data_IF_521982774161
#
_entry.id   IF_521982774161
#
_cell.length_a   1.000
_cell.length_b   1.000
_cell.length_c   1.000
_cell.angle_alpha   90.00
_cell.angle_beta   90.00
_cell.angle_gamma   90.00
#
_symmetry.space_group_name_H-M   'P 1'
#
loop_
_entity.id
_entity.type
_entity.pdbx_description
1 polymer ?
#
# COMPACT_ATOMS: atom_id res chain seq x y z
N UNK A 1 -2.54 -34.80 12.93
CA UNK A 1 -1.36 -34.51 12.83
C UNK A 1 -1.25 -32.48 12.10
N UNK A 2 -1.79 -31.36 12.98
CA UNK A 2 -1.52 -30.30 13.02
C UNK A 2 0.15 -30.24 12.73
N UNK A 3 1.18 -29.63 11.72
CA UNK A 3 2.03 -29.36 11.57
C UNK A 3 2.33 -28.07 12.28
N UNK A 4 3.13 -28.60 13.53
CA UNK A 4 3.30 -26.78 14.14
C UNK A 4 3.99 -26.20 13.19
N UNK A 5 3.92 -25.30 12.65
CA UNK A 5 5.08 -24.68 11.78
C UNK A 5 5.68 -23.22 12.79
N UNK A 6 7.12 -23.66 13.45
CA UNK A 6 7.28 -23.04 14.81
C UNK A 6 8.27 -21.65 13.82
N UNK A 7 8.12 -21.44 12.69
CA UNK A 7 8.48 -20.39 12.17
C UNK A 7 7.70 -19.52 12.22
N UNK A 8 7.86 -18.40 12.85
CA UNK A 8 6.99 -17.27 13.13
C UNK A 8 7.30 -16.24 11.43
N UNK A 9 7.89 -16.53 10.59
CA UNK A 9 7.79 -16.28 9.71
C UNK A 9 6.68 -16.77 8.92
N UNK A 10 6.49 -17.62 8.78
CA UNK A 10 5.79 -18.61 7.75
C UNK A 10 4.49 -18.87 8.16
N UNK A 11 3.83 -18.58 9.47
CA UNK A 11 2.90 -18.64 9.83
C UNK A 11 2.27 -16.84 9.97
N UNK A 12 3.07 -16.07 9.76
CA UNK A 12 2.49 -14.46 9.48
C UNK A 12 2.63 -14.62 7.55
N UNK A 13 3.06 -15.40 6.93
CA UNK A 13 2.99 -15.37 5.55
C UNK A 13 1.82 -15.56 5.27
N UNK A 14 1.21 -17.14 6.14
CA UNK A 14 0.03 -18.20 5.74
C UNK A 14 -1.04 -17.21 6.49
N UNK A 15 -0.90 -16.22 7.11
CA UNK A 15 -1.91 -15.84 8.11
C UNK A 15 -2.85 -14.48 7.02
N UNK A 16 -1.54 -13.42 6.41
CA UNK A 16 -1.65 -12.87 5.42
C UNK A 16 -2.32 -12.92 4.08
N UNK A 17 -1.41 -14.37 3.53
CA UNK A 17 -2.29 -14.88 2.67
C UNK A 17 -3.38 -15.53 2.15
N UNK A 18 -3.93 -16.01 3.71
CA UNK A 18 -5.24 -15.92 3.66
C UNK A 18 -6.31 -14.81 3.88
N UNK A 19 -6.04 -13.96 4.79
CA UNK A 19 -6.78 -12.77 4.81
C UNK A 19 -6.71 -11.96 2.98
N UNK A 20 -5.53 -11.97 3.08
CA UNK A 20 -5.84 -11.31 0.91
C UNK A 20 -6.35 -12.51 0.22
N UNK A 21 -6.60 -13.55 0.47
CA UNK A 21 -6.78 -14.87 -0.63
C UNK A 21 -8.66 -14.11 -0.03
N UNK A 22 -8.86 -14.57 1.73
CA UNK A 22 -10.11 -14.44 1.22
C UNK A 22 -10.87 -12.83 0.99
N UNK A 23 -10.30 -11.77 1.07
CA UNK A 23 -10.58 -10.55 0.61
C UNK A 23 -11.34 -10.62 -1.24
N UNK A 24 -9.98 -11.06 -1.73
CA UNK A 24 -10.32 -11.60 -2.98
C UNK A 24 -10.77 -11.88 -3.25
N UNK A 25 -11.65 -13.63 -2.58
CA UNK A 25 -12.37 -14.16 -2.85
C UNK A 25 -13.93 -13.78 -2.83
N UNK A 26 -13.62 -12.81 -1.49
CA UNK A 26 -14.97 -12.50 -1.15
C UNK A 26 -15.34 -11.17 -2.61
N UNK A 27 -14.21 -10.53 -2.77
CA UNK A 27 -14.72 -9.34 -3.67
C UNK A 27 -14.90 -10.38 -5.13
N UNK A 28 -14.05 -11.34 -5.52
CA UNK A 28 -14.43 -12.04 -6.89
C UNK A 28 -15.97 -12.57 -6.52
N UNK A 29 -16.29 -12.84 -5.66
CA UNK A 29 -17.47 -13.92 -5.36
C UNK A 29 -18.96 -12.80 -5.69
N UNK A 30 -18.42 -11.36 -4.54
CA UNK A 30 -19.17 -10.31 -5.05
C UNK A 30 -19.41 -9.73 -6.35
N UNK A 31 -18.53 -9.86 -7.04
CA UNK A 31 -18.54 -9.04 -8.43
C UNK A 31 -19.53 -10.68 -9.46
N UNK A 32 -19.10 -11.97 -9.56
CA UNK A 32 -19.94 -12.54 -10.14
C UNK A 32 -21.70 -12.74 -9.41
N UNK A 33 -21.92 -12.34 -7.93
CA UNK A 33 -23.34 -12.00 -7.71
C UNK A 33 -23.80 -10.99 -8.63
N UNK A 34 -23.25 -10.05 -8.18
CA UNK A 34 -23.97 -9.15 -8.34
C UNK A 34 -23.43 -8.46 -9.70
N UNK A 35 -22.79 -9.70 -11.12
CA UNK A 35 -22.82 -8.88 -12.33
C UNK A 35 -21.73 -7.64 -12.76
N UNK A 36 -21.13 -7.59 -11.59
CA UNK A 36 -20.37 -6.44 -11.87
C UNK A 36 -19.18 -6.32 -12.95
N UNK A 37 -18.74 -5.63 -13.44
CA UNK A 37 -17.60 -5.12 -14.41
C UNK A 37 -16.34 -5.03 -13.77
N UNK A 38 -15.49 -6.37 -14.02
CA UNK A 38 -14.03 -6.23 -13.99
C UNK A 38 -13.47 -4.86 -13.22
N UNK A 39 -13.63 -3.53 -13.82
CA UNK A 39 -13.10 -2.49 -13.87
C UNK A 39 -13.63 -1.95 -12.76
N UNK A 40 -14.53 -2.00 -11.61
CA UNK A 40 -15.00 -1.28 -10.46
C UNK A 40 -14.72 -2.24 -9.26
N UNK A 41 -14.26 -3.84 -10.07
CA UNK A 41 -13.08 -4.75 -9.00
C UNK A 41 -11.83 -3.87 -8.69
N UNK A 42 -10.92 -3.76 -9.31
CA UNK A 42 -10.04 -3.14 -9.81
C UNK A 42 -10.14 -1.79 -9.21
N UNK A 43 -10.96 -0.85 -9.24
CA UNK A 43 -10.91 0.36 -8.89
C UNK A 43 -11.21 0.15 -6.80
N UNK A 44 -12.17 -1.18 -6.66
CA UNK A 44 -12.48 -1.23 -5.44
C UNK A 44 -10.98 -1.40 -4.21
N UNK A 45 -10.70 -2.73 -4.97
CA UNK A 45 -9.58 -3.37 -4.44
C UNK A 45 -8.51 -2.56 -4.71
N UNK A 46 -7.79 -2.06 -5.54
CA UNK A 46 -6.88 -0.75 -5.13
C UNK A 46 -7.42 -0.14 -3.89
N UNK A 47 -8.58 0.73 -4.00
CA UNK A 47 -8.54 1.59 -3.09
C UNK A 47 -8.52 1.54 -1.72
N UNK A 48 -8.97 -0.09 -1.42
CA UNK A 48 -8.72 -0.95 -0.15
C UNK A 48 -7.39 -1.22 -0.46
N UNK A 49 -6.39 -1.51 -0.77
CA UNK A 49 -5.15 -1.37 -0.78
C UNK A 49 -4.27 -0.72 -0.54
N UNK A 50 -4.80 0.85 -1.01
CA UNK A 50 -3.87 1.92 -0.24
C UNK A 50 -4.21 2.14 1.42
N UNK A 51 -5.51 1.86 1.84
CA UNK A 51 -6.17 2.01 3.01
C UNK A 51 -5.30 1.09 3.51
N UNK A 52 -5.40 -0.58 3.41
CA UNK A 52 -4.31 -1.18 4.00
C UNK A 52 -3.01 -0.97 4.41
N UNK A 53 -2.58 -0.66 3.25
CA UNK A 53 -1.19 -0.09 3.10
C UNK A 53 -0.64 1.09 4.25
N UNK A 54 -2.03 1.63 4.39
CA UNK A 54 -1.87 2.72 5.56
C UNK A 54 -1.81 2.42 7.17
N UNK A 55 -3.09 1.94 7.05
CA UNK A 55 -3.48 0.92 8.36
C UNK A 55 -2.29 -0.17 9.00
N UNK A 56 -1.53 -0.30 7.94
CA UNK A 56 -0.71 -2.05 7.98
C UNK A 56 -0.27 -1.72 9.47
N UNK A 57 0.81 -0.39 10.12
CA UNK A 57 1.30 -0.65 11.15
C UNK A 57 0.53 -0.92 11.95
N UNK A 58 -0.47 -0.20 12.45
CA UNK A 58 -1.53 -0.53 13.53
C UNK A 58 -2.08 -1.84 13.48
N UNK A 59 -2.43 -2.49 12.48
CA UNK A 59 -2.69 -3.85 12.14
C UNK A 59 -1.29 -5.12 13.07
N UNK A 60 -0.15 -4.58 12.46
CA UNK A 60 0.63 -6.05 12.65
C UNK A 60 1.05 -5.34 13.65
N UNK A 61 1.23 -3.76 14.22
CA UNK A 61 2.28 -4.05 15.65
C UNK A 61 1.22 -3.78 17.11
N UNK A 62 0.88 -5.14 17.36
CA UNK A 62 -0.13 -5.56 18.70
C UNK A 62 1.32 -5.93 19.65
N UNK A 63 1.11 -4.66 20.47
CA UNK A 63 2.24 -5.09 21.65
C UNK A 63 1.61 -6.06 22.52
N UNK A 64 1.85 -7.08 22.77
CA UNK A 64 1.83 -8.36 23.77
C UNK A 64 1.69 -8.16 24.86
N UNK A 65 0.52 -8.45 25.73
CA UNK A 65 0.33 -7.96 27.21
C UNK A 65 1.38 -8.25 28.26
N UNK A 66 2.24 -9.15 27.85
CA UNK A 66 3.59 -9.35 28.73
C UNK A 66 4.20 -7.81 28.39
N UNK A 67 4.19 -6.75 27.99
CA UNK A 67 4.89 -5.63 27.83
C UNK A 67 4.63 -4.65 28.31
N UNK A 68 3.30 -4.46 29.01
CA UNK A 68 2.82 -3.14 28.97
C UNK A 68 2.69 -3.19 30.41
N UNK A 69 2.76 -4.12 31.72
CA UNK A 69 3.15 -3.90 32.93
C UNK A 69 4.27 -4.98 33.49
N UNK A 70 5.05 -4.83 34.55
CA UNK A 70 5.13 -6.04 35.55
C UNK A 70 4.52 -5.92 36.35
N UNK A 71 3.70 -6.95 35.49
CA UNK A 71 2.44 -7.30 36.11
C UNK A 71 2.52 -7.64 38.04
N UNK A 72 3.46 -8.81 38.25
CA UNK A 72 3.37 -9.10 39.57
C UNK A 72 4.10 -7.52 40.54
N UNK A 73 5.09 -6.50 39.91
CA UNK A 73 4.69 -5.45 40.96
C UNK A 73 3.83 -4.54 40.44
N UNK A 74 3.14 -4.31 39.81
CA UNK A 74 1.78 -3.99 39.88
C UNK A 74 0.85 -3.93 40.39
N UNK A 75 0.85 -5.37 40.50
CA UNK A 75 -0.60 -5.72 41.54
C UNK A 75 0.09 -5.96 42.93
N UNK A 76 1.07 -5.97 43.17
CA UNK A 76 1.87 -5.76 44.86
C UNK A 76 1.91 -4.27 45.36
N UNK A 77 1.62 -3.03 44.18
CA UNK A 77 1.32 -1.79 44.51
C UNK A 77 0.19 -1.27 44.65
N UNK A 78 -0.77 -1.79 43.38
CA UNK A 78 -1.94 -1.44 43.51
C UNK A 78 -3.59 -2.22 43.81
N UNK A 79 -3.77 -2.54 44.56
CA UNK A 79 -4.75 -3.56 45.22
C UNK A 79 -6.18 -3.03 44.81
N UNK A 80 -6.35 -2.15 43.69
CA UNK A 80 -7.33 -2.08 42.98
C UNK A 80 -7.82 -2.26 41.94
N UNK A 81 -6.71 -3.44 40.87
CA UNK A 81 -6.49 -4.04 39.81
C UNK A 81 -7.22 -5.45 39.90
N UNK A 82 -8.10 -5.83 39.56
CA UNK A 82 -8.53 -7.09 39.92
C UNK A 82 -8.78 -7.75 38.43
N UNK A 83 -7.55 -8.39 37.58
CA UNK A 83 -8.08 -9.33 36.16
C UNK A 83 -6.49 -10.37 36.33
N UNK A 84 -7.50 -11.27 35.48
CA UNK A 84 -6.91 -12.61 35.02
C UNK A 84 -4.96 -12.12 34.80
N UNK A 85 -4.28 -12.89 35.47
CA UNK A 85 -3.03 -12.72 35.40
C UNK A 85 -2.81 -13.21 34.13
N UNK A 86 -2.05 -12.64 32.79
CA UNK A 86 -1.46 -12.84 31.35
C UNK A 86 -1.03 -14.02 31.90
N UNK A 87 -1.23 -15.24 30.86
CA UNK A 87 -0.86 -16.22 30.86
C UNK A 87 1.00 -16.59 30.83
N UNK A 88 1.65 -15.36 30.33
CA UNK A 88 3.43 -15.30 30.49
C UNK A 88 3.99 -14.26 31.00
N UNK A 89 3.42 -13.39 32.08
CA UNK A 89 3.82 -12.23 32.72
C UNK A 89 5.43 -12.73 33.30
N UNK A 90 6.48 -12.47 32.65
CA UNK A 90 8.04 -13.09 33.15
C UNK A 90 8.78 -11.39 32.80
N UNK A 91 9.64 -11.12 33.33
CA UNK A 91 11.06 -10.51 32.89
C UNK A 91 11.49 -10.55 31.97
N UNK A 92 11.06 -9.80 30.80
CA UNK A 92 11.57 -9.72 29.27
C UNK A 92 13.05 -9.59 29.59
N UNK A 93 14.24 -10.53 28.71
CA UNK A 93 15.27 -10.46 28.71
C UNK A 93 15.65 -10.04 26.83
N UNK A 94 16.07 -9.44 26.39
CA UNK A 94 16.64 -8.94 25.28
C UNK A 94 16.48 -10.25 24.07
N UNK A 95 16.55 -11.54 24.33
CA UNK A 95 16.15 -12.56 23.61
C UNK A 95 15.12 -12.31 23.08
N UNK A 96 13.91 -12.23 23.95
CA UNK A 96 12.47 -12.61 23.98
C UNK A 96 11.82 -11.21 22.87
N UNK A 97 12.80 -9.79 23.42
CA UNK A 97 12.34 -8.85 22.42
C UNK A 97 12.62 -9.09 21.27
N UNK A 98 14.03 -9.76 20.78
CA UNK A 98 14.59 -10.31 19.47
C UNK A 98 13.74 -10.43 18.95
N UNK A 99 13.19 -11.71 19.56
CA UNK A 99 12.27 -12.95 18.81
C UNK A 99 11.03 -12.35 18.20
N UNK A 100 10.35 -11.25 19.52
CA UNK A 100 9.20 -10.66 18.90
C UNK A 100 9.33 -9.59 17.78
N UNK A 101 10.53 -9.27 18.14
CA UNK A 101 9.98 -7.93 17.21
C UNK A 101 10.88 -8.79 15.61
N UNK A 102 11.40 -9.62 15.84
CA UNK A 102 11.38 -10.24 14.09
C UNK A 102 9.88 -11.06 13.69
N UNK A 103 9.81 -11.46 14.44
CA UNK A 103 7.67 -11.98 14.13
C UNK A 103 6.94 -10.74 13.63
N UNK A 104 7.33 -9.67 14.20
CA UNK A 104 6.30 -8.49 13.98
C UNK A 104 7.06 -7.68 12.59
N UNK A 105 8.34 -7.81 12.24
CA UNK A 105 8.77 -7.47 10.85
C UNK A 105 8.52 -8.60 9.94
N UNK A 106 8.90 -9.82 10.38
CA UNK A 106 8.30 -10.60 9.24
C UNK A 106 6.95 -10.10 8.84
N UNK A 107 5.50 -10.50 9.84
CA UNK A 107 4.10 -10.16 9.12
C UNK A 107 4.16 -9.13 8.64
N UNK A 108 5.00 -7.66 9.06
CA UNK A 108 4.99 -6.72 8.57
C UNK A 108 5.16 -6.74 7.72
N UNK A 109 6.51 -7.22 6.81
CA UNK A 109 7.00 -7.36 5.44
C UNK A 109 6.64 -8.14 4.41
N UNK A 110 5.63 -9.38 5.04
CA UNK A 110 4.56 -9.94 4.39
C UNK A 110 3.36 -9.39 3.88
N UNK A 111 2.94 -8.31 5.05
CA UNK A 111 1.52 -7.81 4.76
C UNK A 111 2.05 -6.47 3.75
N UNK A 112 3.10 -5.82 3.68
CA UNK A 112 3.53 -5.30 2.97
C UNK A 112 3.34 -4.75 1.59
N UNK A 113 4.08 -6.87 0.99
CA UNK A 113 4.36 -6.66 -0.33
C UNK A 113 3.13 -7.13 -1.04
N UNK A 114 2.48 -7.88 0.11
CA UNK A 114 0.86 -8.67 -0.17
C UNK A 114 0.46 -7.06 -0.82
N UNK A 115 0.32 -6.00 0.19
CA UNK A 115 -0.60 -4.76 -0.13
C UNK A 115 -0.25 -3.92 -1.37
N UNK A 116 1.45 -4.10 -1.59
CA UNK A 116 1.87 -3.38 -2.92
C UNK A 116 1.26 -4.49 -3.87
N UNK A 117 1.19 -5.71 -3.71
CA UNK A 117 0.81 -7.06 -5.27
C UNK A 117 -0.65 -6.22 -5.20
N UNK A 118 -1.17 -6.01 -4.43
CA UNK A 118 -2.77 -5.90 -4.63
C UNK A 118 -3.54 -4.14 -5.17
N UNK A 119 -2.04 -3.56 -4.81
CA UNK A 119 -2.37 -1.74 -5.08
C UNK A 119 -1.88 -1.92 -6.71
N UNK A 120 -0.52 -3.11 -7.07
CA UNK A 120 -0.41 -3.24 -8.72
C UNK A 120 -1.31 -3.47 -9.68
N UNK A 121 -1.42 -5.16 -9.17
CA UNK A 121 -2.19 -5.53 -10.06
C UNK A 121 -3.75 -5.56 -10.01
N UNK A 122 -4.59 -4.37 -9.65
CA UNK A 122 -5.66 -4.13 -10.26
C UNK A 122 -5.64 -2.78 -10.91
N UNK A 123 -4.49 -1.91 -10.50
CA UNK A 123 -3.94 -0.86 -11.58
C UNK A 123 -3.53 -1.20 -12.65
N UNK A 124 -2.88 -2.55 -12.80
CA UNK A 124 -2.70 -3.02 -14.37
C UNK A 124 -4.19 -3.38 -15.04
N UNK A 125 -5.01 -4.38 -14.37
CA UNK A 125 -6.01 -4.83 -14.81
C UNK A 125 -7.45 -3.16 -15.15
N UNK A 126 -7.31 -1.86 -14.57
CA UNK A 126 -7.71 -0.92 -14.69
C UNK A 126 -6.89 -0.19 -16.06
N UNK A 127 -5.55 0.16 -16.31
CA UNK A 127 -4.51 0.31 -17.35
C UNK A 127 -5.17 -0.99 -18.98
N UNK A 128 -5.41 -2.27 -19.03
CA UNK A 128 -5.94 -3.09 -19.80
C UNK A 128 -7.35 -2.78 -20.29
N UNK A 129 -8.12 -2.41 -18.97
CA UNK A 129 -9.78 -2.37 -19.30
C UNK A 129 -10.18 -0.68 -19.73
N UNK A 130 -9.03 0.23 -18.92
CA UNK A 130 -9.82 1.71 -19.15
C UNK A 130 -10.50 2.45 -20.78
N UNK A 131 -11.73 2.33 -20.48
CA UNK A 131 -12.51 3.34 -21.72
C UNK A 131 -11.76 4.62 -21.49
N UNK A 132 -10.70 4.88 -22.87
CA UNK A 132 -10.63 6.20 -23.27
C UNK A 132 -11.28 7.43 -23.86
N UNK A 133 -12.63 6.93 -24.48
CA UNK A 133 -13.34 7.32 -25.47
C UNK A 133 -14.03 8.60 -24.64
N UNK A 134 -14.11 7.96 -23.17
CA UNK A 134 -14.89 8.69 -22.27
C UNK A 134 -14.25 9.91 -21.30
N UNK A 135 -14.83 11.10 -21.22
CA UNK A 135 -13.98 12.36 -20.34
C UNK A 135 -13.34 12.03 -19.53
N UNK A 136 -14.37 11.13 -18.73
CA UNK A 136 -14.48 11.45 -16.88
C UNK A 136 -13.56 10.15 -16.58
N UNK A 137 -13.89 8.93 -17.35
CA UNK A 137 -12.49 8.13 -17.44
C UNK A 137 -11.50 8.17 -17.28
N UNK A 138 -10.94 8.99 -18.31
CA UNK A 138 -9.49 9.55 -18.94
C UNK A 138 -9.02 10.21 -17.83
N UNK A 139 -9.87 11.32 -17.15
CA UNK A 139 -9.46 11.90 -16.17
C UNK A 139 -8.96 11.12 -14.86
N UNK A 140 -10.21 10.42 -14.78
CA UNK A 140 -10.07 9.67 -13.25
C UNK A 140 -9.07 8.72 -13.48
N UNK A 141 -8.43 8.39 -14.79
CA UNK A 141 -7.34 7.41 -15.16
C UNK A 141 -6.07 8.32 -14.50
N UNK A 142 -6.03 9.62 -15.46
CA UNK A 142 -4.88 10.21 -15.35
C UNK A 142 -4.21 10.52 -13.72
N UNK A 143 -5.27 11.39 -13.30
CA UNK A 143 -5.28 11.72 -11.71
C UNK A 143 -4.93 10.89 -10.68
N UNK A 144 -5.43 9.54 -11.16
CA UNK A 144 -5.08 8.01 -10.46
C UNK A 144 -3.83 7.87 -10.47
N UNK A 145 -3.08 7.80 -11.84
CA UNK A 145 -1.53 7.63 -12.31
C UNK A 145 -0.98 8.45 -11.08
N UNK A 146 -1.17 9.48 -11.50
CA UNK A 146 -0.36 10.86 -10.82
C UNK A 146 -0.58 10.55 -9.43
N UNK A 147 -1.49 10.45 -8.83
CA UNK A 147 -1.68 10.31 -7.28
C UNK A 147 -1.07 9.30 -6.85
N UNK A 148 -1.18 8.00 -7.25
CA UNK A 148 -0.10 6.50 -7.18
C UNK A 148 1.31 7.20 -7.28
N UNK A 149 1.55 7.60 -8.50
CA UNK A 149 2.97 7.97 -8.66
C UNK A 149 3.52 8.81 -7.71
N UNK A 150 2.84 10.25 -7.06
CA UNK A 150 3.34 10.59 -5.82
C UNK A 150 3.03 9.92 -4.60
N UNK A 151 2.25 8.78 -4.22
CA UNK A 151 2.20 8.24 -3.40
C UNK A 151 2.98 7.30 -2.95
N UNK A 152 3.44 6.38 -3.82
CA UNK A 152 4.94 5.95 -4.26
C UNK A 152 6.03 6.25 -4.26
N UNK A 153 6.47 7.31 -4.57
CA UNK A 153 7.71 8.02 -4.69
C UNK A 153 7.48 8.83 -3.47
N UNK A 154 6.91 9.49 -2.42
CA UNK A 154 6.80 10.31 -1.56
C UNK A 154 6.97 9.55 -0.18
N UNK A 155 5.56 8.05 -0.11
CA UNK A 155 6.05 7.78 1.28
C UNK A 155 7.19 7.06 1.41
N UNK A 156 8.25 6.83 0.83
CA UNK A 156 9.31 6.00 1.03
C UNK A 156 9.86 6.51 2.37
N UNK A 157 9.79 8.05 2.19
CA UNK A 157 10.57 9.04 3.31
C UNK A 157 10.50 8.93 4.88
N UNK A 158 8.76 7.90 4.69
CA UNK A 158 8.72 7.83 6.45
C UNK A 158 9.17 6.62 6.87
N UNK A 159 9.48 6.04 5.94
CA UNK A 159 10.02 4.40 6.06
C UNK A 159 11.63 4.15 6.59
N UNK A 160 11.43 3.77 7.98
CA UNK A 160 13.04 3.76 8.21
C UNK A 160 14.13 2.20 7.73
N UNK A 161 13.34 1.23 6.65
CA UNK A 161 13.68 0.64 5.85
C UNK A 161 14.42 0.48 4.16
N UNK A 162 15.15 0.39 4.21
CA UNK A 162 15.58 0.20 2.58
C UNK A 162 14.82 -0.66 1.56
N UNK A 163 14.35 -1.96 2.22
CA UNK A 163 13.62 -2.83 1.49
C UNK A 163 12.39 -2.32 0.92
N UNK A 164 11.42 -1.35 1.52
CA UNK A 164 10.38 -0.66 1.68
C UNK A 164 10.42 0.39 0.79
N UNK A 165 11.73 1.36 0.73
CA UNK A 165 11.61 2.32 -0.15
C UNK A 165 12.37 1.79 -1.33
N UNK A 166 13.09 0.80 -1.70
CA UNK A 166 12.97 0.73 -3.21
C UNK A 166 12.18 -0.08 -3.73
N UNK A 167 11.16 -1.13 -2.91
CA UNK A 167 9.86 -1.95 -3.50
C UNK A 167 8.63 -0.92 -3.79
N UNK A 168 8.83 0.08 -3.12
CA UNK A 168 7.92 1.28 -3.52
C UNK A 168 8.26 1.87 -4.74
N UNK A 169 9.36 2.02 -4.67
CA UNK A 169 9.79 3.11 -5.86
C UNK A 169 10.02 2.76 -7.24
N UNK A 170 10.07 0.85 -7.20
CA UNK A 170 10.58 0.08 -7.74
C UNK A 170 8.41 -0.15 -8.51
N UNK A 171 7.72 0.04 -7.87
CA UNK A 171 6.21 0.33 -7.84
C UNK A 171 5.76 1.25 -8.96
N UNK A 172 6.44 2.42 -8.41
CA UNK A 172 6.09 3.81 -9.03
C UNK A 172 6.58 3.68 -10.35
N UNK A 173 7.77 3.13 -10.28
CA UNK A 173 8.29 3.02 -12.26
C UNK A 173 7.34 1.98 -12.57
N UNK A 174 7.06 1.25 -12.21
CA UNK A 174 5.82 -0.13 -12.57
C UNK A 174 4.62 0.90 -13.30
N UNK A 175 4.26 1.62 -12.13
CA UNK A 175 2.51 2.21 -12.31
C UNK A 175 2.91 3.39 -13.47
N UNK A 176 4.04 3.92 -13.90
CA UNK A 176 4.44 5.33 -14.81
C UNK A 176 4.36 4.04 -16.03
N UNK A 177 5.39 3.22 -16.09
CA UNK A 177 5.80 2.53 -17.22
C UNK A 177 4.38 2.16 -18.03
N UNK A 178 3.61 1.36 -17.25
CA UNK A 178 2.01 0.89 -17.16
C UNK A 178 0.87 1.77 -18.36
N UNK A 179 1.35 3.10 -17.26
CA UNK A 179 0.40 4.40 -18.47
C UNK A 179 1.11 4.91 -19.37
N UNK A 180 2.54 4.66 -19.50
CA UNK A 180 3.22 5.09 -20.83
C UNK A 180 2.83 4.32 -21.85
N UNK A 181 3.12 2.89 -21.95
CA UNK A 181 3.00 1.47 -22.70
C UNK A 181 1.06 1.82 -23.33
N UNK A 182 0.12 1.96 -22.18
CA UNK A 182 -1.46 2.30 -22.83
C UNK A 182 -1.12 3.86 -23.62
N UNK A 183 -0.25 4.68 -23.01
CA UNK A 183 -0.65 6.03 -23.87
C UNK A 183 0.01 6.04 -25.41
N UNK A 184 0.91 4.87 -25.27
CA UNK A 184 1.75 4.63 -26.83
C UNK A 184 0.76 3.96 -27.85
N UNK A 185 -0.24 3.36 -27.21
CA UNK A 185 -1.21 2.84 -28.08
C UNK A 185 -2.38 3.59 -28.48
N UNK A 186 -2.31 4.54 -28.11
CA UNK A 186 -3.27 5.70 -28.44
C UNK A 186 -2.80 7.28 -29.30
N UNK A 187 -1.52 7.48 -28.83
CA UNK A 187 -0.93 8.12 -29.79
C UNK A 187 -0.65 8.12 -31.21
N UNK A 188 -1.52 8.55 -32.16
CA UNK A 188 -1.36 8.80 -33.57
C UNK A 188 -0.66 8.92 -34.49
N UNK A 189 0.27 10.07 -33.95
CA UNK A 189 1.55 11.10 -33.92
C UNK A 189 3.19 10.32 -33.97
N UNK A 190 4.04 9.94 -34.74
CA UNK A 190 5.38 10.16 -34.00
C UNK A 190 5.83 11.00 -33.50
N UNK A 191 5.31 12.07 -33.58
CA UNK A 191 6.21 13.48 -32.93
C UNK A 191 5.25 13.42 -31.08
N UNK A 192 4.08 13.37 -31.22
CA UNK A 192 3.72 12.84 -29.96
C UNK A 192 3.87 11.57 -29.05
N UNK A 193 4.35 10.67 -29.60
CA UNK A 193 5.11 9.75 -29.42
C UNK A 193 6.38 10.11 -28.34
N UNK A 194 6.93 10.77 -28.93
CA UNK A 194 8.28 10.86 -28.63
C UNK A 194 8.47 12.07 -27.64
N UNK A 195 7.49 13.05 -27.48
CA UNK A 195 7.13 14.28 -26.47
C UNK A 195 6.89 13.25 -25.11
N UNK A 196 5.78 12.60 -25.59
CA UNK A 196 5.31 11.44 -23.99
C UNK A 196 6.47 10.70 -23.42
N UNK A 197 7.45 9.94 -24.27
CA UNK A 197 8.77 9.64 -23.74
C UNK A 197 9.46 9.95 -23.43
N UNK A 198 9.94 11.35 -23.85
CA UNK A 198 10.70 12.57 -23.12
C UNK A 198 10.29 12.87 -21.52
N UNK A 199 8.90 13.29 -21.34
CA UNK A 199 8.63 13.81 -20.45
C UNK A 199 8.65 12.46 -19.07
N UNK A 200 7.96 11.21 -19.66
CA UNK A 200 8.22 10.45 -18.90
C UNK A 200 9.39 9.88 -18.43
N UNK A 201 10.54 9.98 -19.50
CA UNK A 201 11.73 9.74 -19.23
C UNK A 201 12.61 11.07 -17.99
N UNK A 202 11.86 12.52 -17.97
CA UNK A 202 12.30 13.34 -17.39
C UNK A 202 11.85 13.08 -15.90
N UNK A 203 10.50 12.61 -15.89
CA UNK A 203 10.02 11.95 -14.81
C UNK A 203 10.88 10.91 -13.88
N UNK A 204 11.21 10.25 -15.25
CA UNK A 204 12.21 8.77 -14.36
C UNK A 204 13.53 9.57 -13.74
N UNK A 205 13.89 10.41 -14.76
CA UNK A 205 14.93 10.80 -14.09
C UNK A 205 15.02 11.48 -12.80
N UNK A 206 14.22 12.51 -12.95
CA UNK A 206 13.95 13.36 -11.21
C UNK A 206 13.75 12.38 -10.01
N UNK A 207 12.70 11.47 -10.37
CA UNK A 207 12.99 10.32 -9.23
C UNK A 207 14.50 9.72 -9.12
N UNK A 208 14.69 9.35 -10.07
CA UNK A 208 16.40 8.97 -9.96
C UNK A 208 17.04 10.03 -8.54
N UNK A 209 16.73 11.42 -9.50
CA UNK A 209 18.03 12.21 -8.77
C UNK A 209 17.21 12.59 -7.18
N UNK A 210 16.04 12.15 -7.20
CA UNK A 210 15.42 12.10 -5.46
C UNK A 210 15.94 11.43 -4.79
N UNK A 211 16.54 10.58 -5.20
CA UNK A 211 17.28 9.28 -4.31
C UNK A 211 18.52 9.54 -3.37
N UNK A 212 19.59 10.08 -3.90
CA UNK A 212 20.80 10.65 -3.65
C UNK A 212 20.70 12.31 -2.62
N UNK A 213 19.85 13.12 -3.65
CA UNK A 213 19.55 14.01 -2.74
C UNK A 213 19.14 14.54 -1.32
N UNK A 214 18.70 13.08 -0.78
CA UNK A 214 18.23 12.71 0.38
C UNK A 214 19.36 12.36 1.44
N UNK A 215 20.44 11.45 0.93
CA UNK A 215 21.19 11.01 1.72
C UNK A 215 22.29 12.66 2.00
N UNK A 216 21.85 13.50 1.48
CA UNK A 216 22.95 14.44 1.89
C UNK A 216 22.75 16.04 1.63
N UNK A 217 21.34 16.34 1.27
CA UNK A 217 21.02 17.99 0.48
C UNK A 217 19.65 18.55 1.15
N UNK A 218 19.62 19.48 1.74
CA UNK A 218 19.11 20.62 1.51
C UNK A 218 18.04 20.45 2.68
N UNK A 219 18.16 20.90 3.96
CA UNK A 219 16.81 20.55 5.09
C UNK A 219 16.13 21.96 5.08
N UNK A 220 15.23 22.31 4.36
CA UNK A 220 14.55 23.28 4.38
C UNK A 220 13.13 22.53 4.79
N UNK A 221 12.50 22.98 5.94
CA UNK A 221 11.35 22.44 6.70
C UNK A 221 10.35 22.55 5.81
N UNK A 222 10.33 23.41 5.43
CA UNK A 222 9.08 23.89 4.15
C UNK A 222 8.82 22.97 2.99
N UNK A 223 9.91 23.04 2.76
CA UNK A 223 10.04 21.40 1.58
C UNK A 223 9.69 20.34 2.22
N UNK A 224 10.10 19.49 3.33
CA UNK A 224 9.55 18.62 3.87
C UNK A 224 7.92 18.33 4.32
N UNK A 225 7.68 19.49 4.39
CA UNK A 225 5.97 19.56 5.40
C UNK A 225 5.40 19.38 3.67
N UNK A 226 5.62 20.33 2.67
CA UNK A 226 5.23 20.45 1.44
C UNK A 226 4.95 19.21 1.05
N UNK A 227 6.15 18.46 1.06
CA UNK A 227 5.74 16.47 0.67
C UNK A 227 5.23 16.12 1.21
N UNK A 228 4.83 16.09 2.46
CA UNK A 228 4.13 15.06 3.64
C UNK A 228 2.60 16.04 2.96
N UNK A 229 2.00 17.45 2.67
CA UNK A 229 0.93 17.08 2.35
C UNK A 229 0.77 16.32 1.07
N UNK A 230 1.86 16.44 0.26
CA UNK A 230 1.44 15.72 -1.11
C UNK A 230 1.25 14.31 -0.95
N UNK A 231 1.86 13.89 -0.19
CA UNK A 231 1.81 12.14 -0.28
C UNK A 231 0.26 12.07 1.14
N UNK A 232 -0.10 13.41 1.92
CA UNK A 232 -1.45 13.41 2.36
C UNK A 232 -2.57 13.41 1.40
N UNK A 233 -2.46 14.33 0.42
CA UNK A 233 -3.64 14.64 -0.76
C UNK A 233 -3.83 13.66 -1.65
N UNK A 234 -2.00 12.97 -2.04
CA UNK A 234 -2.46 11.86 -2.97
C UNK A 234 -2.97 10.58 -2.89
N UNK A 235 -3.15 10.61 -1.04
CA UNK A 235 -3.93 9.14 -0.56
C UNK A 235 -5.11 9.33 -0.17
N UNK A 236 -5.38 10.60 -0.15
CA UNK A 236 -7.08 10.87 -0.32
C UNK A 236 -7.60 11.26 -1.44
N UNK A 237 -6.80 11.27 -2.49
CA UNK A 237 -7.58 11.58 -3.95
C UNK A 237 -7.62 10.49 -4.58
N UNK A 238 -6.67 9.28 -4.22
CA UNK A 238 -6.47 7.96 -5.00
C UNK A 238 -7.57 7.05 -4.92
N UNK A 239 -8.18 6.88 -3.70
CA UNK A 239 -9.72 6.25 -4.24
C UNK A 239 -10.97 6.84 -4.78
N UNK A 240 -10.97 8.21 -4.53
CA UNK A 240 -11.76 8.83 -5.38
C UNK A 240 -11.86 8.90 -7.36
N UNK A 241 -10.54 8.66 -7.39
CA UNK A 241 -9.95 8.90 -9.10
C UNK A 241 -9.93 7.40 -9.18
N UNK A 242 -9.72 6.39 -8.21
CA UNK A 242 -10.04 4.67 -8.42
C UNK A 242 -11.62 4.39 -9.07
N UNK A 243 -12.24 5.04 -8.28
CA UNK A 243 -13.68 4.97 -8.59
C UNK A 243 -14.59 5.69 -9.89
N UNK A 244 -13.75 7.09 -10.12
CA UNK A 244 -13.64 7.34 -11.76
C UNK A 244 -13.04 6.56 -12.70
N UNK A 245 -12.26 6.20 -12.54
CA UNK A 245 -10.81 5.44 -13.60
C UNK A 245 -11.84 4.25 -13.56
N UNK A 246 -12.28 3.47 -12.73
CA UNK A 246 -13.66 1.78 -12.74
C UNK A 246 -14.48 2.38 -13.61
N UNK A 247 -15.20 3.53 -13.67
CA UNK A 247 -16.43 3.84 -14.82
C UNK A 247 -17.45 3.90 -14.16
N UNK A 248 -17.37 4.16 -12.44
CA UNK A 248 -18.20 3.77 -11.55
C UNK A 248 -19.44 5.18 -11.07
N UNK A 249 -18.98 5.81 -12.25
CA UNK A 249 -20.04 7.41 -12.59
C UNK A 249 -21.55 7.09 -13.24
N UNK A 250 -20.48 6.30 -14.44
CA UNK A 250 -21.50 5.44 -15.68
C UNK A 250 -22.52 4.28 -15.09
N UNK A 251 -21.64 3.26 -14.23
CA UNK A 251 -22.26 2.57 -13.58
C UNK A 251 -23.94 3.00 -12.75
N UNK A 252 -23.11 4.37 -11.60
CA UNK A 252 -24.12 5.03 -11.35
C UNK A 252 -25.46 5.50 -12.02
N UNK A 253 -25.06 6.11 -13.39
CA UNK A 253 -25.98 7.02 -14.44
C UNK A 253 -27.10 5.68 -15.40
N UNK A 254 -26.54 4.56 -15.11
CA UNK A 254 -27.17 3.74 -15.99
C UNK A 254 -28.21 2.72 -15.46
N UNK A 255 -28.18 3.02 -14.20
CA UNK A 255 -29.63 2.65 -12.77
C UNK A 255 -30.06 3.59 -12.97
#
# INVERSE_FOLDING_TARGET
MTVCIDQPVLNGVISACFAVSLLLLLASTGTLMCSLDVRLLAGLVLAAAICCLQMLPNIVVHVPDRYLVQWRAYMTRRWTVRGGIPEEARVLTQVDIREDMQTFQARYATGFVLCLALLVLPYAALVAFCDFHRMYDAVGFLVLTAALFLFLTLKPRRSGRPFERYCMRLSAVMVMAMACVRAWGFMTTENMRLFGVCAIGLIGVLLVYAIPVQKGGFHSLVLSRAGDALCFLSMMVTPVAAFFAAGALQYIRGL
#
